data_IF_987413518187
#
_entry.id   IF_987413518187
#
_cell.length_a   1.000
_cell.length_b   1.000
_cell.length_c   1.000
_cell.angle_alpha   90.00
_cell.angle_beta   90.00
_cell.angle_gamma   90.00
#
_symmetry.space_group_name_H-M   'P 1'
#
loop_
_entity.id
_entity.type
_entity.pdbx_description
1 polymer ?
#
# COMPACT_ATOMS: atom_id res chain seq x y z
N UNK A 1 9.29 -8.21 -0.14
CA UNK A 1 10.22 -8.52 0.43
C UNK A 1 9.73 -9.09 1.97
N UNK A 2 8.84 -7.85 2.92
CA UNK A 2 7.95 -7.79 3.72
C UNK A 2 6.48 -8.74 3.91
N UNK A 3 5.95 -8.22 2.18
CA UNK A 3 4.73 -8.94 1.65
C UNK A 3 5.37 -10.31 2.05
N UNK A 4 6.31 -10.99 0.71
CA UNK A 4 6.67 -12.11 0.50
C UNK A 4 7.09 -13.04 1.91
N UNK A 5 7.71 -12.36 2.65
CA UNK A 5 8.12 -12.80 4.18
C UNK A 5 6.57 -13.16 4.89
N UNK A 6 5.94 -12.40 5.27
CA UNK A 6 4.64 -13.10 5.49
C UNK A 6 3.30 -13.73 4.86
N UNK A 7 3.74 -13.41 3.82
CA UNK A 7 2.74 -14.84 2.84
C UNK A 7 2.89 -15.70 3.01
N UNK A 8 4.73 -16.23 2.90
CA UNK A 8 4.97 -17.59 3.34
C UNK A 8 5.05 -18.07 4.54
N UNK A 9 4.51 -17.65 5.29
CA UNK A 9 4.27 -17.96 6.54
C UNK A 9 2.65 -18.10 6.39
N UNK A 10 2.01 -18.17 5.22
CA UNK A 10 0.75 -18.15 5.43
C UNK A 10 -0.66 -16.89 5.98
N UNK A 11 0.13 -15.97 5.70
CA UNK A 11 -0.47 -14.42 6.55
C UNK A 11 -1.30 -13.97 5.23
N UNK A 12 -2.37 -13.94 5.03
CA UNK A 12 -3.25 -12.56 3.54
C UNK A 12 -2.89 -11.46 4.24
N UNK A 13 -2.10 -10.96 3.39
CA UNK A 13 -0.97 -9.57 3.37
C UNK A 13 -1.71 -8.47 2.28
N UNK A 14 -2.25 -7.69 2.26
CA UNK A 14 -2.77 -6.65 1.90
C UNK A 14 -1.94 -5.29 1.84
N UNK A 15 -1.40 -4.71 0.37
CA UNK A 15 -1.07 -3.61 0.27
C UNK A 15 -1.98 -2.51 0.02
N UNK A 16 -1.66 -1.10 0.84
CA UNK A 16 -2.30 0.10 0.71
C UNK A 16 -1.37 1.42 0.27
N UNK A 17 -2.03 1.34 -0.95
CA UNK A 17 -1.40 2.58 -1.35
C UNK A 17 -2.69 4.06 -1.66
N UNK A 18 -1.97 5.27 -1.52
CA UNK A 18 -2.77 6.79 -2.04
C UNK A 18 -3.01 6.48 -3.58
N UNK A 19 -2.26 6.07 -4.03
CA UNK A 19 -2.89 6.33 -5.79
C UNK A 19 -2.25 7.06 -6.05
N UNK A 20 -1.14 7.97 -5.89
CA UNK A 20 -0.23 9.14 -6.26
C UNK A 20 -0.05 9.01 -7.75
N UNK A 21 -1.18 9.96 -8.41
CA UNK A 21 -1.18 10.10 -9.67
C UNK A 21 -2.17 9.56 -10.48
N UNK A 22 -3.03 8.52 -9.93
CA UNK A 22 -3.83 7.46 -10.36
C UNK A 22 -5.07 8.79 -10.28
N UNK A 23 -5.73 8.41 -11.57
CA UNK A 23 -7.09 8.90 -12.22
C UNK A 23 -8.23 7.63 -11.75
N UNK A 24 -8.30 7.02 -10.96
CA UNK A 24 -9.49 5.82 -10.42
C UNK A 24 -10.84 7.05 -10.56
N UNK A 25 -11.87 6.60 -11.37
CA UNK A 25 -13.43 6.56 -10.77
C UNK A 25 -13.80 6.38 -9.78
N UNK A 26 -13.37 5.54 -9.17
CA UNK A 26 -14.02 4.56 -8.09
C UNK A 26 -13.24 4.42 -6.71
N UNK A 27 -13.56 4.18 -5.83
CA UNK A 27 -12.08 4.21 -4.59
C UNK A 27 -13.53 3.55 -3.56
N UNK A 28 -12.56 2.78 -2.56
CA UNK A 28 -11.50 2.22 -2.68
C UNK A 28 -11.76 1.22 -3.94
N UNK A 29 -10.46 1.22 -4.83
CA UNK A 29 -9.90 0.16 -5.93
C UNK A 29 -9.39 -0.52 -5.88
N UNK A 30 -9.09 -2.35 -6.29
CA UNK A 30 -8.59 -2.86 -5.72
C UNK A 30 -7.53 -2.93 -7.43
N UNK A 31 -6.01 -2.72 -7.43
CA UNK A 31 -5.40 -3.34 -8.73
C UNK A 31 -5.22 -4.43 -9.11
N UNK A 32 -5.45 -4.49 -10.25
CA UNK A 32 -5.01 -5.90 -11.60
C UNK A 32 -3.50 -5.51 -12.07
N UNK A 33 -2.75 -6.77 -12.11
CA UNK A 33 -1.25 -6.39 -13.50
C UNK A 33 -1.77 -5.43 -14.73
N UNK A 34 -2.77 -6.23 -15.18
CA UNK A 34 -3.55 -5.37 -16.47
C UNK A 34 -4.45 -4.57 -16.43
N UNK A 35 -4.56 -3.47 -15.09
CA UNK A 35 -4.75 -2.35 -14.90
C UNK A 35 -4.02 -0.87 -15.98
N UNK A 36 -4.80 -0.18 -16.37
CA UNK A 36 -3.64 0.86 -16.87
C UNK A 36 -3.76 1.49 -16.06
N UNK A 37 -2.17 1.89 -15.87
CA UNK A 37 -1.53 2.80 -15.07
C UNK A 37 -1.45 3.99 -14.77
N UNK A 38 -2.44 4.39 -15.94
CA UNK A 38 -3.02 6.36 -15.77
C UNK A 38 -4.18 6.37 -14.72
N UNK A 39 -4.74 4.95 -14.70
CA UNK A 39 -5.94 4.70 -13.64
C UNK A 39 -5.49 4.69 -12.45
N UNK A 40 -4.41 3.69 -12.57
CA UNK A 40 -3.82 3.17 -10.64
C UNK A 40 -3.20 3.73 -10.25
N UNK A 41 -2.04 4.23 -10.73
CA UNK A 41 -0.85 4.44 -10.66
C UNK A 41 0.33 2.86 -11.06
N UNK A 42 1.35 3.77 -11.51
CA UNK A 42 2.54 2.91 -12.34
C UNK A 42 2.82 2.34 -10.75
N UNK A 43 3.18 2.81 -9.85
CA UNK A 43 3.46 1.65 -8.59
C UNK A 43 2.84 1.00 -7.84
N UNK A 44 1.54 1.21 -7.89
CA UNK A 44 0.46 0.09 -7.21
C UNK A 44 0.63 -0.77 -8.27
N UNK A 45 0.54 -0.61 -9.54
CA UNK A 45 0.69 -1.64 -10.49
C UNK A 45 1.66 -2.66 -10.76
N UNK A 46 2.82 -1.76 -10.32
CA UNK A 46 4.04 -2.71 -10.28
C UNK A 46 3.79 -3.65 -8.99
N UNK A 47 3.77 -3.16 -8.05
CA UNK A 47 3.14 -3.88 -6.84
C UNK A 47 2.50 -5.10 -6.64
N UNK A 48 1.11 -4.84 -7.67
CA UNK A 48 -0.03 -5.80 -7.81
C UNK A 48 1.07 -6.94 -8.83
N UNK A 49 1.64 -6.73 -9.67
CA UNK A 49 2.89 -7.91 -10.13
C UNK A 49 3.56 -8.51 -9.58
N UNK A 50 4.27 -7.66 -8.86
CA UNK A 50 5.39 -8.12 -8.25
C UNK A 50 5.03 -8.92 -7.07
N UNK A 51 4.32 -8.55 -6.13
CA UNK A 51 3.99 -9.08 -5.04
C UNK A 51 2.60 -9.96 -4.86
N UNK A 52 2.10 -10.07 -5.85
CA UNK A 52 1.01 -10.92 -5.42
C UNK A 52 0.10 -11.03 -4.42
N UNK A 53 0.34 -10.05 -3.97
CA UNK A 53 -0.96 -9.58 -2.79
C UNK A 53 -1.86 -8.87 -3.57
N UNK A 54 -2.73 -8.70 -2.47
CA UNK A 54 -4.78 -7.08 -2.84
C UNK A 54 -3.71 -6.12 -2.79
N UNK A 55 -3.70 -5.40 -3.78
CA UNK A 55 -3.24 -3.79 -3.53
C UNK A 55 -4.63 -2.93 -4.31
N UNK A 56 -4.99 -2.02 -2.74
CA UNK A 56 -5.96 -1.50 -3.00
C UNK A 56 -4.94 0.14 -3.04
N UNK A 57 -5.88 0.95 -3.87
CA UNK A 57 -5.63 2.52 -4.29
C UNK A 57 -7.03 2.78 -3.53
N UNK A 58 -6.50 3.94 -2.56
CA UNK A 58 -7.54 5.07 -2.05
C UNK A 58 -7.00 6.35 -1.60
N UNK A 59 -7.26 7.58 -1.50
CA UNK A 59 -7.13 8.77 -1.16
C UNK A 59 -7.36 8.91 0.40
N UNK A 60 -8.62 8.27 0.90
CA UNK A 60 -9.09 7.81 2.23
C UNK A 60 -8.57 6.43 2.86
N UNK A 61 -7.28 6.36 3.37
CA UNK A 61 -6.48 5.03 3.87
C UNK A 61 -7.72 4.03 4.45
N UNK A 62 -7.95 5.06 5.55
CA UNK A 62 -9.28 3.88 6.58
C UNK A 62 -10.03 3.56 5.86
N UNK A 63 -10.54 4.25 4.86
CA UNK A 63 -12.07 3.55 4.16
C UNK A 63 -11.02 2.14 3.22
N UNK A 64 -9.91 2.77 2.78
CA UNK A 64 -9.21 1.65 1.74
C UNK A 64 -8.92 0.29 2.95
N UNK A 65 -8.49 0.48 3.57
CA UNK A 65 -7.96 -0.69 4.78
C UNK A 65 -9.01 -1.30 5.44
N UNK A 66 -10.18 -0.95 5.57
CA UNK A 66 -11.75 -1.16 5.88
C UNK A 66 -11.77 -2.51 4.57
N UNK A 67 -11.73 -2.02 3.26
CA UNK A 67 -11.95 -3.09 1.89
C UNK A 67 -11.12 -3.96 2.01
N UNK A 68 -9.71 -3.78 2.28
CA UNK A 68 -8.38 -4.91 2.35
C UNK A 68 -8.91 -5.49 3.74
N UNK A 69 -9.62 -5.62 4.23
CA UNK A 69 -10.11 -6.25 5.52
C UNK A 69 -11.49 -6.87 5.74
N UNK A 70 -12.25 -6.41 5.55
CA UNK A 70 -13.50 -6.72 4.89
C UNK A 70 -13.94 -7.38 3.74
N UNK A 71 -13.90 -6.91 2.50
CA UNK A 71 -14.07 -7.02 1.69
C UNK A 71 -12.85 -8.55 0.82
N UNK A 72 -11.47 -8.39 1.47
CA UNK A 72 -10.53 -8.62 0.67
C UNK A 72 -10.09 -9.67 1.90
N UNK A 73 -10.43 -9.47 3.26
CA UNK A 73 -9.98 -10.33 4.09
C UNK A 73 -8.74 -10.54 4.59
N UNK A 74 -7.53 -9.55 4.30
CA UNK A 74 -6.73 -9.23 4.81
C UNK A 74 -6.27 -9.42 5.92
N UNK A 75 -5.51 -10.22 6.63
CA UNK A 75 -4.77 -9.79 7.75
C UNK A 75 -3.76 -9.29 8.47
N UNK A 76 -3.18 -8.84 7.64
CA UNK A 76 -1.95 -7.45 7.59
C UNK A 76 -1.96 -6.63 6.51
N UNK A 77 -2.35 -5.22 6.44
CA UNK A 77 -1.73 -4.16 5.75
C UNK A 77 -0.72 -3.80 5.57
N UNK A 78 -0.41 -3.66 5.01
CA UNK A 78 1.24 -2.88 4.67
C UNK A 78 0.99 -1.48 3.86
N UNK A 79 1.65 -0.25 4.34
CA UNK A 79 1.58 1.09 3.56
C UNK A 79 2.37 0.94 3.02
N UNK A 80 2.76 1.63 1.84
CA UNK A 80 3.71 1.80 1.17
C UNK A 80 4.41 3.42 1.43
N UNK A 81 3.29 4.22 1.59
CA UNK A 81 4.21 5.60 2.40
C UNK A 81 2.97 5.85 3.18
N UNK A 82 3.18 5.20 4.30
CA UNK A 82 2.64 5.53 5.89
C UNK A 82 2.59 6.83 6.41
N UNK A 83 3.95 6.69 6.43
CA UNK A 83 4.72 7.63 7.81
C UNK A 83 4.00 9.16 7.55
N UNK A 84 3.23 10.04 6.78
CA UNK A 84 2.51 10.76 6.68
C UNK A 84 1.18 11.05 6.75
N UNK A 85 0.72 10.09 7.37
CA UNK A 85 -0.92 9.89 7.08
C UNK A 85 -1.50 9.17 8.47
N UNK A 86 -0.99 10.18 9.55
CA UNK A 86 -1.28 9.83 11.13
C UNK A 86 -2.88 9.55 11.25
N UNK A 87 -3.81 10.27 10.48
CA UNK A 87 -4.95 9.38 10.63
C UNK A 87 -5.43 7.74 10.38
N UNK A 88 -4.70 7.24 9.92
CA UNK A 88 -4.87 5.65 9.80
C UNK A 88 -3.94 5.30 11.24
N UNK A 89 -4.53 4.23 12.20
CA UNK A 89 -4.22 3.96 13.13
C UNK A 89 -2.80 2.68 12.79
N UNK A 90 -1.80 2.59 13.47
CA UNK A 90 -1.09 1.64 13.08
C UNK A 90 -0.29 1.20 13.88
N UNK A 91 -0.12 -0.30 13.97
CA UNK A 91 0.39 -1.06 15.34
C UNK A 91 2.51 -1.03 14.94
N UNK A 92 2.58 -0.82 13.84
CA UNK A 92 3.94 -0.84 13.34
C UNK A 92 4.23 0.40 12.61
N UNK A 93 5.32 0.91 12.49
CA UNK A 93 5.91 2.22 11.72
C UNK A 93 7.45 1.79 11.24
N UNK A 94 7.68 1.53 9.99
CA UNK A 94 9.27 0.95 9.93
C UNK A 94 9.62 2.69 8.58
N UNK A 95 10.54 2.41 8.89
CA UNK A 95 11.37 3.73 8.29
C UNK A 95 12.65 3.16 7.58
N UNK A 96 12.61 2.99 6.19
CA UNK A 96 13.92 3.15 5.32
C UNK A 96 14.67 3.80 5.48
N UNK A 97 16.29 3.72 6.14
CA UNK A 97 16.98 4.60 5.57
C UNK A 97 18.86 4.28 4.69
N UNK A 98 18.76 5.06 4.04
CA UNK A 98 20.34 4.57 3.28
C UNK A 98 21.15 5.24 4.43
N UNK A 99 22.37 4.66 3.60
CA UNK A 99 23.74 5.67 4.28
C UNK A 99 23.62 7.04 4.50
N UNK A 100 22.70 7.85 4.25
CA UNK A 100 22.69 9.38 3.86
C UNK A 100 22.10 9.58 5.08
N UNK A 101 21.25 8.33 5.84
CA UNK A 101 20.56 9.15 7.14
C UNK A 101 20.06 9.77 7.42
N UNK A 102 19.72 10.97 8.33
CA UNK A 102 18.96 11.98 8.89
C UNK A 102 19.79 12.93 7.78
N UNK A 103 19.08 13.62 6.99
CA UNK A 103 19.32 14.76 5.68
C UNK A 103 19.96 15.46 6.87
N UNK A 104 19.87 16.83 5.56
CA UNK A 104 21.02 18.48 6.05
C UNK A 104 20.26 18.83 7.30
N UNK A 105 19.67 18.60 8.39
CA UNK A 105 19.11 19.30 8.89
C UNK A 105 18.29 20.53 8.77
N UNK A 106 17.83 20.12 7.72
CA UNK A 106 16.95 21.41 6.97
C UNK A 106 15.75 21.12 6.53
N UNK A 107 14.56 21.58 6.90
CA UNK A 107 13.34 21.07 6.08
C UNK A 107 12.69 21.91 5.25
#
# INVERSE_FOLDING_TARGET
>A
ALADYYQSHGIKVGILSRGYGAKSAVYPRRVNGDDNAAEVGDEPRLLAIRSQCDVVIDPNRARGAAYLTEELQCELIICDDGLQHYALHRDIELVVMDDRKVGSGYL
#
